data_IF_021553202877
#
_entry.id   IF_021553202877
#
_cell.length_a   1.000
_cell.length_b   1.000
_cell.length_c   1.000
_cell.angle_alpha   90.00
_cell.angle_beta   90.00
_cell.angle_gamma   90.00
#
_symmetry.space_group_name_H-M   'P 1'
#
loop_
_entity.id
_entity.type
_entity.pdbx_description
1 polymer ?
#
# COMPACT_ATOMS: atom_id res chain seq x y z
N UNK A 1 -25.72 0.49 -40.19
CA UNK A 1 -26.13 -1.00 -38.85
C UNK A 1 -25.00 -0.05 -37.78
N UNK A 2 -25.63 0.10 -36.86
CA UNK A 2 -24.57 -0.31 -35.19
C UNK A 2 -24.28 -1.35 -35.51
N UNK A 3 -23.04 -1.77 -35.65
CA UNK A 3 -22.42 -2.69 -35.56
C UNK A 3 -22.44 -3.16 -34.02
N UNK A 4 -23.18 -4.26 -33.56
CA UNK A 4 -23.34 -4.21 -31.80
C UNK A 4 -22.27 -4.71 -31.12
N UNK A 5 -21.28 -5.51 -32.29
CA UNK A 5 -20.39 -6.63 -31.91
C UNK A 5 -19.41 -5.58 -30.76
N UNK A 6 -18.62 -4.61 -30.96
CA UNK A 6 -17.88 -3.93 -30.72
C UNK A 6 -17.99 -3.61 -29.16
N UNK A 7 -19.55 -3.56 -28.68
CA UNK A 7 -20.12 -3.10 -27.65
C UNK A 7 -20.39 -4.28 -26.59
N UNK A 8 -20.87 -5.26 -27.19
CA UNK A 8 -20.72 -7.06 -26.59
C UNK A 8 -19.38 -7.11 -26.12
N UNK A 9 -18.63 -7.06 -27.18
CA UNK A 9 -17.17 -7.58 -26.97
C UNK A 9 -16.88 -6.60 -25.47
N UNK A 10 -16.68 -5.62 -25.27
CA UNK A 10 -16.48 -4.87 -24.43
C UNK A 10 -17.16 -4.92 -23.50
N UNK A 11 -18.68 -5.10 -23.11
CA UNK A 11 -19.20 -5.40 -21.97
C UNK A 11 -19.12 -6.99 -20.98
N UNK A 12 -18.59 -7.56 -22.31
CA UNK A 12 -17.94 -9.35 -21.91
C UNK A 12 -16.78 -8.75 -21.08
N UNK A 13 -15.47 -8.01 -21.70
CA UNK A 13 -14.68 -8.02 -21.10
C UNK A 13 -14.28 -7.53 -19.92
N UNK A 14 -15.45 -6.05 -20.01
CA UNK A 14 -15.45 -5.41 -18.15
C UNK A 14 -15.86 -6.37 -17.37
N UNK A 15 -17.28 -7.40 -17.87
CA UNK A 15 -17.79 -8.15 -16.74
C UNK A 15 -16.72 -8.73 -16.01
N UNK A 16 -15.80 -9.73 -16.88
CA UNK A 16 -14.88 -10.52 -16.46
C UNK A 16 -13.97 -9.88 -15.86
N UNK A 17 -13.67 -8.63 -16.31
CA UNK A 17 -12.71 -8.04 -15.28
C UNK A 17 -13.13 -7.82 -14.03
N UNK A 18 -13.52 -6.96 -14.06
CA UNK A 18 -14.59 -6.58 -12.30
C UNK A 18 -15.20 -7.71 -11.64
N UNK A 19 -15.22 -8.81 -12.65
CA UNK A 19 -15.97 -10.00 -11.75
C UNK A 19 -14.18 -10.64 -10.84
N UNK A 20 -13.28 -10.73 -11.85
CA UNK A 20 -12.03 -11.31 -11.61
C UNK A 20 -11.63 -10.27 -10.04
N UNK A 21 -11.74 -9.40 -9.98
CA UNK A 21 -11.04 -7.76 -9.27
C UNK A 21 -12.05 -7.83 -8.12
N UNK A 22 -13.25 -8.11 -7.96
CA UNK A 22 -14.12 -8.13 -6.81
C UNK A 22 -13.47 -9.52 -6.22
N UNK A 23 -13.00 -10.91 -7.02
CA UNK A 23 -12.93 -11.84 -6.51
C UNK A 23 -11.61 -11.76 -5.37
N UNK A 24 -10.66 -11.20 -6.08
CA UNK A 24 -9.15 -11.02 -5.15
C UNK A 24 -9.39 -9.89 -4.19
N UNK A 25 -10.17 -8.97 -4.53
CA UNK A 25 -10.55 -8.40 -3.26
C UNK A 25 -11.51 -9.11 -2.22
N UNK A 26 -12.04 -9.62 -2.07
CA UNK A 26 -13.03 -10.45 -1.24
C UNK A 26 -11.69 -11.60 -0.68
N UNK A 27 -11.08 -12.07 -1.49
CA UNK A 27 -9.90 -12.82 -1.15
C UNK A 27 -8.96 -12.43 0.33
N UNK A 28 -8.01 -11.22 -0.67
CA UNK A 28 -7.82 -10.32 0.32
C UNK A 28 -8.18 -9.99 1.93
N UNK A 29 -9.90 -9.41 1.56
CA UNK A 29 -10.46 -9.24 2.76
C UNK A 29 -10.78 -10.42 3.91
N UNK A 30 -10.51 -11.93 3.24
CA UNK A 30 -10.50 -13.05 4.26
C UNK A 30 -9.04 -13.15 4.67
N UNK A 31 -8.22 -12.89 4.03
CA UNK A 31 -7.14 -13.52 4.51
C UNK A 31 -6.57 -12.17 5.73
N UNK A 32 -6.91 -10.82 5.43
CA UNK A 32 -6.81 -9.84 6.48
C UNK A 32 -7.60 -10.56 7.74
N UNK A 33 -8.62 -10.62 7.84
CA UNK A 33 -9.85 -11.41 8.48
C UNK A 33 -9.07 -12.65 9.35
N UNK A 34 -7.97 -13.27 9.01
CA UNK A 34 -7.41 -14.32 9.42
C UNK A 34 -6.44 -14.06 10.77
N UNK A 35 -6.54 -12.87 10.66
CA UNK A 35 -5.38 -12.32 11.92
C UNK A 35 -6.50 -12.20 13.49
N UNK A 36 -5.77 -12.00 14.18
CA UNK A 36 -6.49 -11.85 15.92
C UNK A 36 -7.39 -10.85 15.99
N UNK A 37 -8.73 -11.09 16.67
CA UNK A 37 -9.52 -9.71 16.68
C UNK A 37 -8.45 -8.61 17.46
N UNK A 38 -8.62 -7.62 17.14
CA UNK A 38 -8.55 -6.28 17.73
C UNK A 38 -9.43 -5.25 17.44
N UNK A 39 -10.08 -4.39 18.97
CA UNK A 39 -10.88 -3.40 18.66
C UNK A 39 -10.02 -2.02 18.19
N UNK A 40 -10.43 -1.46 16.88
CA UNK A 40 -10.11 -0.28 16.35
C UNK A 40 -11.38 0.23 15.70
N UNK A 41 -12.34 0.38 16.53
CA UNK A 41 -13.71 0.92 15.99
C UNK A 41 -14.45 2.32 17.32
N UNK A 42 -13.03 2.17 18.05
CA UNK A 42 -13.42 3.20 19.27
C UNK A 42 -13.39 5.17 18.09
N UNK A 43 -13.25 5.80 18.74
CA UNK A 43 -13.34 7.06 18.15
C UNK A 43 -13.46 7.79 16.80
N UNK A 44 -14.43 7.02 15.93
CA UNK A 44 -15.03 6.84 15.00
C UNK A 44 -14.83 8.44 14.34
N UNK A 45 -14.75 9.74 14.52
CA UNK A 45 -14.84 10.74 14.25
C UNK A 45 -13.14 11.23 14.25
N UNK A 46 -12.44 10.90 15.31
CA UNK A 46 -11.29 11.18 15.23
C UNK A 46 -10.12 10.21 14.10
N UNK A 47 -10.49 8.84 14.16
CA UNK A 47 -10.33 8.02 12.22
C UNK A 47 -10.21 8.37 11.10
N UNK A 48 -11.64 8.74 11.04
CA UNK A 48 -12.49 9.54 10.02
C UNK A 48 -11.23 10.85 9.32
N UNK A 49 -11.68 11.77 10.64
CA UNK A 49 -10.45 12.64 10.21
C UNK A 49 -8.88 12.56 9.72
N UNK A 50 -8.06 11.26 10.61
CA UNK A 50 -7.24 10.70 10.14
C UNK A 50 -6.53 10.70 8.90
N UNK A 51 -7.80 9.98 8.30
CA UNK A 51 -7.74 9.10 7.01
C UNK A 51 -8.08 10.09 6.28
N UNK A 52 -8.77 11.30 6.25
CA UNK A 52 -9.25 12.18 5.39
C UNK A 52 -7.95 13.28 5.80
N UNK A 53 -7.14 13.30 6.78
CA UNK A 53 -5.84 14.47 6.98
C UNK A 53 -4.67 13.47 6.13
N UNK A 54 -4.62 12.49 5.70
CA UNK A 54 -3.22 11.84 5.49
C UNK A 54 -3.66 11.18 3.90
N UNK A 55 -4.81 10.56 3.49
CA UNK A 55 -5.26 9.51 2.64
C UNK A 55 -5.63 10.75 1.32
N UNK A 56 -6.52 11.26 1.84
CA UNK A 56 -6.67 12.33 0.60
C UNK A 56 -6.07 13.72 1.25
N UNK A 57 -5.63 14.14 2.00
CA UNK A 57 -5.17 15.17 2.63
C UNK A 57 -3.38 15.19 2.09
N UNK A 58 -2.94 14.15 2.40
CA UNK A 58 -1.19 13.35 1.75
C UNK A 58 -0.37 14.03 2.11
N UNK A 59 -1.16 14.64 3.82
CA UNK A 59 -0.17 15.78 4.52
C UNK A 59 1.47 14.99 4.86
N UNK A 60 1.67 13.66 5.22
CA UNK A 60 3.18 13.26 5.09
C UNK A 60 3.82 12.56 4.08
N UNK A 61 3.16 13.01 3.03
CA UNK A 61 3.44 12.99 1.88
C UNK A 61 4.86 14.30 0.80
N UNK A 62 3.98 15.02 1.76
CA UNK A 62 4.83 16.33 1.09
C UNK A 62 6.18 16.90 1.86
N UNK A 63 6.26 15.93 3.13
CA UNK A 63 7.91 15.97 4.12
C UNK A 63 8.75 16.23 3.38
N UNK A 64 8.91 15.43 2.25
CA UNK A 64 9.98 15.43 1.47
C UNK A 64 9.36 16.21 -0.07
N UNK A 65 9.95 17.58 -0.56
CA UNK A 65 8.78 18.43 -1.10
C UNK A 65 8.98 18.00 -3.08
N UNK A 66 10.20 17.18 -3.29
CA UNK A 66 10.12 17.23 -4.64
C UNK A 66 9.28 15.78 -4.55
N UNK A 67 9.37 14.66 -4.10
CA UNK A 67 8.86 13.32 -3.96
C UNK A 67 7.40 13.63 -3.83
N UNK A 68 7.27 14.79 -2.97
CA UNK A 68 5.77 14.67 -2.20
C UNK A 68 4.73 15.79 -3.51
N UNK A 69 5.52 16.34 -4.24
CA UNK A 69 5.10 17.68 -5.86
C UNK A 69 4.73 16.66 -6.24
N UNK A 70 5.34 16.35 -7.06
CA UNK A 70 5.08 14.33 -8.33
C UNK A 70 3.57 13.60 -7.42
N UNK A 71 4.16 13.55 -6.50
CA UNK A 71 3.04 12.20 -5.88
C UNK A 71 1.75 13.37 -5.73
N UNK A 72 1.34 14.30 -5.58
CA UNK A 72 0.08 15.08 -5.47
C UNK A 72 -0.19 15.15 -7.01
N UNK A 73 0.64 15.43 -8.38
CA UNK A 73 0.47 15.72 -9.21
C UNK A 73 0.08 14.66 -10.02
N UNK A 74 0.02 13.44 -9.46
CA UNK A 74 0.16 12.15 -10.20
C UNK A 74 -1.71 11.58 -9.09
N UNK A 75 -1.37 11.96 -8.29
CA UNK A 75 -2.93 11.73 -7.42
C UNK A 75 -4.12 12.50 -7.79
N UNK A 76 -4.22 13.58 -8.17
CA UNK A 76 -4.96 14.70 -8.62
C UNK A 76 -5.40 14.75 -10.24
N UNK A 77 -4.30 14.24 -10.73
CA UNK A 77 -4.33 13.31 -12.75
C UNK A 77 -5.02 12.27 -12.42
N UNK A 78 -4.67 11.38 -11.41
CA UNK A 78 -5.05 10.25 -11.36
C UNK A 78 -6.99 10.15 -11.03
N UNK A 79 -7.07 11.23 -9.73
CA UNK A 79 -8.85 11.31 -9.24
C UNK A 79 -9.36 12.16 -10.79
N UNK A 80 -8.94 13.15 -11.42
CA UNK A 80 -9.54 13.96 -12.67
C UNK A 80 -9.55 13.23 -13.68
N UNK A 81 -8.63 12.49 -13.91
CA UNK A 81 -9.02 11.81 -15.41
C UNK A 81 -9.81 10.25 -15.04
N UNK A 82 -9.61 10.05 -13.72
CA UNK A 82 -10.67 8.74 -13.71
C UNK A 82 -12.66 9.17 -13.68
N UNK A 83 -12.75 10.52 -14.10
CA UNK A 83 -14.16 11.05 -14.16
C UNK A 83 -14.08 10.98 -16.31
N UNK A 84 -13.20 11.33 -16.95
CA UNK A 84 -13.06 10.44 -18.29
C UNK A 84 -12.89 9.04 -18.27
N UNK A 85 -12.23 8.37 -17.43
CA UNK A 85 -12.30 6.53 -17.70
C UNK A 85 -14.26 6.52 -17.39
N UNK A 86 -15.16 7.38 -16.83
CA UNK A 86 -16.56 7.03 -16.98
C UNK A 86 -17.08 6.96 -18.40
N UNK A 87 -16.32 8.29 -19.02
CA UNK A 87 -17.38 8.51 -19.87
C UNK A 87 -16.85 6.91 -21.24
N UNK A 88 -15.72 6.91 -21.34
CA UNK A 88 -15.00 5.89 -22.05
C UNK A 88 -15.30 4.85 -21.71
N UNK A 89 -16.43 4.59 -20.42
CA UNK A 89 -16.73 3.25 -20.22
C UNK A 89 -18.36 3.24 -20.75
N UNK A 90 -18.63 4.51 -20.68
CA UNK A 90 -20.14 4.44 -21.02
C UNK A 90 -20.07 4.76 -22.58
N UNK A 91 -19.06 5.20 -23.16
CA UNK A 91 -19.28 4.93 -24.70
C UNK A 91 -18.52 3.61 -25.11
N UNK A 92 -18.01 3.38 -24.37
CA UNK A 92 -18.09 1.48 -24.86
C UNK A 92 -19.03 0.42 -24.86
N UNK A 93 -19.81 0.91 -23.65
CA UNK A 93 -21.25 0.22 -23.28
C UNK A 93 -22.30 0.58 -24.59
N UNK A 94 -22.08 1.81 -24.90
CA UNK A 94 -23.39 1.88 -25.44
C UNK A 94 -23.02 2.46 -26.87
N UNK A 95 -21.81 2.28 -27.53
CA UNK A 95 -21.44 2.69 -28.60
C UNK A 95 -21.67 4.47 -28.68
N UNK A 96 -21.63 5.23 -27.74
CA UNK A 96 -21.57 6.60 -28.22
C UNK A 96 -20.69 6.98 -28.08
N UNK A 97 -19.93 8.39 -28.59
CA UNK A 97 -18.76 8.88 -28.53
C UNK A 97 -18.56 9.97 -27.62
N UNK A 98 -17.59 10.29 -26.78
CA UNK A 98 -17.89 12.06 -26.27
C UNK A 98 -19.32 11.90 -25.23
N UNK A 99 -19.31 10.75 -24.59
CA UNK A 99 -21.30 10.41 -23.88
C UNK A 99 -21.45 12.27 -22.91
N UNK A 100 -20.92 12.58 -22.45
CA UNK A 100 -21.03 13.37 -21.81
C UNK A 100 -21.06 14.62 -22.16
N UNK A 101 -20.42 15.24 -23.05
CA UNK A 101 -20.75 16.50 -23.74
C UNK A 101 -22.29 16.81 -24.67
N UNK A 102 -22.95 16.19 -24.72
CA UNK A 102 -24.74 16.47 -24.88
C UNK A 102 -25.09 16.60 -23.42
N UNK A 103 -24.78 16.87 -22.14
CA UNK A 103 -25.22 16.69 -21.25
C UNK A 103 -24.75 18.06 -20.76
N UNK A 104 -23.14 18.27 -20.26
CA UNK A 104 -22.77 19.45 -20.27
C UNK A 104 -22.82 20.64 -21.16
N UNK A 105 -22.56 22.03 -20.95
CA UNK A 105 -22.58 22.93 -21.52
C UNK A 105 -21.24 22.56 -22.15
N UNK A 106 -21.38 23.86 -23.42
CA UNK A 106 -19.96 23.34 -24.51
C UNK A 106 -18.07 24.07 -23.42
N UNK A 107 -18.94 25.03 -23.05
CA UNK A 107 -17.44 25.64 -21.90
C UNK A 107 -16.77 24.94 -20.62
N UNK A 108 -17.71 24.19 -20.04
CA UNK A 108 -17.43 23.33 -19.22
C UNK A 108 -16.78 22.08 -19.26
N UNK A 109 -17.21 21.46 -20.48
CA UNK A 109 -17.10 20.25 -21.26
C UNK A 109 -15.57 20.38 -21.48
N UNK A 110 -15.44 21.28 -22.51
CA UNK A 110 -14.10 21.57 -23.27
C UNK A 110 -13.21 22.05 -22.05
N UNK A 111 -12.99 22.41 -21.22
CA UNK A 111 -12.44 23.16 -19.67
C UNK A 111 -11.95 21.73 -19.31
N UNK A 112 -13.15 20.58 -19.27
CA UNK A 112 -12.54 19.57 -18.40
C UNK A 112 -12.00 18.75 -19.19
N UNK A 113 -12.13 18.05 -20.88
CA UNK A 113 -11.41 17.67 -21.49
C UNK A 113 -9.98 18.32 -21.51
N UNK A 114 -9.82 19.88 -21.74
CA UNK A 114 -8.67 20.04 -21.81
C UNK A 114 -8.02 20.34 -20.36
N UNK A 115 -8.53 19.74 -19.14
CA UNK A 115 -7.77 19.81 -17.83
C UNK A 115 -6.92 18.24 -17.91
N UNK A 116 -7.92 17.34 -18.55
CA UNK A 116 -7.70 15.94 -18.61
C UNK A 116 -6.36 15.76 -19.01
N UNK A 117 -6.16 16.39 -20.45
CA UNK A 117 -4.92 16.23 -20.85
C UNK A 117 -3.77 16.97 -20.46
N UNK A 118 -3.77 18.02 -19.70
CA UNK A 118 -2.68 18.88 -18.85
C UNK A 118 -2.43 17.84 -18.20
N UNK A 119 -3.50 17.82 -17.05
CA UNK A 119 -2.97 16.32 -16.08
C UNK A 119 -2.42 15.25 -16.76
N UNK A 120 -2.60 14.75 -18.02
CA UNK A 120 -2.12 13.55 -18.66
C UNK A 120 -0.50 13.69 -18.98
N UNK A 121 -0.55 14.73 -19.38
CA UNK A 121 1.03 15.54 -19.52
C UNK A 121 1.97 15.71 -18.48
N UNK A 122 1.21 15.88 -17.16
CA UNK A 122 1.88 16.32 -16.12
C UNK A 122 1.96 14.89 -15.40
N UNK A 123 1.29 14.05 -15.63
CA UNK A 123 1.72 12.47 -14.59
C UNK A 123 2.49 12.13 -15.97
N UNK A 124 2.95 12.35 -16.47
CA UNK A 124 3.74 11.35 -18.01
C UNK A 124 4.92 11.63 -17.58
N UNK A 125 5.23 13.53 -17.59
CA UNK A 125 6.52 14.20 -16.50
C UNK A 125 6.86 13.29 -15.37
N UNK A 126 5.62 13.79 -14.87
CA UNK A 126 5.95 13.13 -13.22
C UNK A 126 6.64 11.66 -12.83
N UNK A 127 6.11 10.74 -14.03
CA UNK A 127 6.34 8.90 -13.53
C UNK A 127 7.63 8.62 -14.46
N UNK A 128 7.77 9.98 -15.87
CA UNK A 128 9.83 9.92 -16.04
C UNK A 128 10.51 10.15 -14.88
N UNK A 129 9.91 11.37 -14.09
CA UNK A 129 11.17 11.59 -12.88
C UNK A 129 11.19 10.64 -12.23
N UNK A 130 10.17 9.90 -11.55
CA UNK A 130 9.65 8.92 -10.62
C UNK A 130 10.79 7.55 -11.18
N UNK A 131 10.88 7.23 -12.73
CA UNK A 131 11.32 6.18 -13.25
C UNK A 131 12.74 6.22 -13.11
N UNK A 132 13.10 8.34 -13.63
CA UNK A 132 14.45 8.19 -14.02
C UNK A 132 15.04 8.29 -12.06
N UNK A 133 14.68 8.68 -10.91
CA UNK A 133 14.99 9.18 -9.82
C UNK A 133 15.04 7.24 -8.90
N UNK A 134 14.43 6.36 -9.68
CA UNK A 134 14.15 5.27 -9.24
C UNK A 134 15.86 4.01 -9.77
N UNK A 135 16.10 4.32 -10.94
CA UNK A 135 16.65 3.90 -12.02
C UNK A 135 17.93 4.30 -12.24
N UNK A 136 18.02 5.58 -12.43
CA UNK A 136 19.73 6.79 -12.64
C UNK A 136 20.00 6.97 -11.84
N UNK A 137 19.04 7.55 -10.49
CA UNK A 137 20.05 8.62 -9.46
C UNK A 137 20.18 7.53 -8.13
N UNK A 138 20.29 6.37 -8.52
CA UNK A 138 20.76 5.30 -7.37
C UNK A 138 20.68 5.35 -5.83
N UNK A 139 19.55 5.81 -5.46
CA UNK A 139 19.54 6.45 -4.11
C UNK A 139 19.19 4.91 -3.42
N UNK A 140 20.63 4.96 -1.94
CA UNK A 140 20.48 3.74 -0.98
C UNK A 140 19.75 2.78 -0.75
N UNK A 141 18.13 3.33 -0.56
CA UNK A 141 17.00 2.27 -0.28
C UNK A 141 15.99 1.91 -1.19
N UNK A 142 16.72 1.82 -2.60
CA UNK A 142 16.35 1.37 -3.86
C UNK A 142 16.90 0.36 -4.18
N UNK A 143 18.36 0.01 -3.73
CA UNK A 143 19.35 -0.65 -4.36
C UNK A 143 19.34 -1.95 -2.72
N UNK A 144 18.96 -1.33 -1.89
CA UNK A 144 19.50 -2.23 -0.36
C UNK A 144 18.52 -3.91 -1.12
N UNK A 145 19.70 -5.24 -0.28
CA UNK A 145 19.26 -6.57 -0.65
C UNK A 145 18.07 -6.79 -0.75
N UNK A 146 16.98 -6.53 0.03
CA UNK A 146 15.39 -6.81 0.22
C UNK A 146 15.06 -6.25 -1.60
N UNK A 147 15.15 -5.13 -2.10
CA UNK A 147 14.49 -4.71 -3.03
C UNK A 147 15.39 -5.15 -4.54
N UNK A 148 16.15 -6.21 -4.48
CA UNK A 148 16.67 -7.46 -5.65
C UNK A 148 15.20 -7.62 -6.18
N UNK A 149 15.00 -8.02 -7.21
CA UNK A 149 13.93 -9.01 -8.01
C UNK A 149 12.71 -8.65 -7.79
N UNK A 150 11.81 -9.38 -7.69
CA UNK A 150 10.17 -8.82 -7.72
C UNK A 150 10.08 -7.27 -7.76
N UNK A 151 10.40 -6.81 -6.31
CA UNK A 151 10.27 -5.32 -5.70
C UNK A 151 10.28 -4.54 -6.77
N UNK A 152 11.63 -4.78 -7.17
CA UNK A 152 12.12 -3.80 -7.81
C UNK A 152 10.91 -3.55 -9.59
N UNK A 153 11.23 -4.98 -10.14
CA UNK A 153 10.26 -5.40 -11.49
C UNK A 153 8.98 -4.77 -11.24
N UNK A 154 8.09 -5.02 -10.42
CA UNK A 154 6.80 -4.47 -10.00
C UNK A 154 7.04 -3.33 -10.12
N UNK A 155 7.37 -2.34 -9.32
CA UNK A 155 7.55 -0.92 -9.18
C UNK A 155 7.52 -0.79 -10.59
N UNK A 156 8.79 -0.95 -11.68
CA UNK A 156 9.27 -0.64 -12.68
C UNK A 156 7.86 -0.72 -13.93
N UNK A 157 7.26 -1.91 -13.54
CA UNK A 157 5.52 -2.25 -14.56
C UNK A 157 5.09 -1.20 -14.16
N UNK A 158 4.62 -0.95 -12.86
CA UNK A 158 3.50 -0.23 -12.53
C UNK A 158 4.11 1.76 -13.39
N UNK A 159 5.14 2.13 -13.24
CA UNK A 159 5.52 3.14 -14.10
C UNK A 159 5.49 3.01 -15.48
N UNK A 160 5.71 1.52 -16.22
CA UNK A 160 5.41 1.69 -17.42
C UNK A 160 4.51 1.48 -17.88
N UNK A 161 3.19 1.01 -17.16
CA UNK A 161 2.21 0.63 -17.89
C UNK A 161 1.46 2.03 -17.60
N UNK A 162 2.16 3.41 -16.47
CA UNK A 162 1.59 4.30 -16.67
C UNK A 162 1.91 5.36 -17.53
N UNK A 163 3.01 5.11 -18.03
CA UNK A 163 3.91 5.70 -19.64
C UNK A 163 3.09 5.48 -20.50
N UNK A 164 2.74 3.92 -20.81
CA UNK A 164 1.96 3.88 -22.19
C UNK A 164 0.39 3.86 -21.95
N UNK A 165 0.18 3.86 -20.96
CA UNK A 165 -1.87 4.38 -20.98
C UNK A 165 -1.65 6.25 -21.13
N UNK A 166 -1.01 6.97 -20.56
CA UNK A 166 -0.91 8.53 -20.98
C UNK A 166 -0.55 8.27 -22.01
N UNK A 167 0.25 7.63 -23.15
CA UNK A 167 0.34 7.74 -24.38
C UNK A 167 -0.54 7.49 -25.47
N UNK A 168 -1.29 6.44 -24.77
CA UNK A 168 -2.28 5.61 -25.55
C UNK A 168 -3.08 6.92 -25.82
N UNK A 169 -3.49 6.96 -24.37
CA UNK A 169 -4.54 8.10 -24.00
C UNK A 169 -4.53 9.76 -25.15
N UNK A 170 -3.09 10.08 -24.74
CA UNK A 170 -2.97 11.35 -25.76
C UNK A 170 -2.67 11.22 -27.31
N UNK A 171 -2.61 9.95 -27.95
CA UNK A 171 -2.65 9.67 -29.12
C UNK A 171 -3.96 9.69 -29.43
N UNK A 172 -5.12 8.56 -28.77
CA UNK A 172 -6.59 8.52 -28.59
C UNK A 172 -7.09 9.96 -29.06
N UNK A 173 -6.78 11.05 -28.23
CA UNK A 173 -7.61 12.06 -28.19
C UNK A 173 -7.06 12.88 -29.45
N UNK A 174 -5.36 12.83 -30.16
CA UNK A 174 -4.86 13.46 -31.13
C UNK A 174 -6.12 13.11 -32.66
N UNK A 175 -5.56 11.66 -32.45
CA UNK A 175 -6.55 10.93 -33.74
C UNK A 175 -7.94 11.04 -33.57
N UNK A 176 -8.82 11.73 -32.47
CA UNK A 176 -10.23 11.90 -31.87
C UNK A 176 -10.19 13.22 -33.05
N UNK A 177 -9.03 14.65 -32.53
CA UNK A 177 -9.18 15.97 -33.14
C UNK A 177 -9.41 15.55 -34.05
N UNK A 178 -8.30 14.93 -35.33
CA UNK A 178 -7.94 15.28 -36.51
C UNK A 178 -10.01 14.38 -37.21
N UNK A 179 -10.44 13.37 -36.99
CA UNK A 179 -11.90 13.04 -37.06
C UNK A 179 -13.09 13.98 -37.02
N UNK A 180 -12.65 14.33 -36.16
CA UNK A 180 -13.74 15.99 -35.54
C UNK A 180 -13.07 16.77 -36.55
N UNK A 181 -12.62 17.06 -36.99
CA UNK A 181 -11.81 18.55 -38.06
C UNK A 181 -12.58 17.80 -40.02
N UNK A 182 -12.17 16.66 -39.69
CA UNK A 182 -12.74 16.02 -41.17
C UNK A 182 -14.07 15.79 -40.90
N UNK A 183 -14.86 15.98 -40.15
CA UNK A 183 -15.84 15.96 -39.99
C UNK A 183 -16.12 14.34 -40.50
N UNK A 184 -15.46 13.63 -39.58
CA UNK A 184 -15.75 11.72 -40.01
C UNK A 184 -17.48 11.48 -39.29
N UNK A 185 -18.27 10.66 -39.74
CA UNK A 185 -19.23 10.00 -39.15
C UNK A 185 -19.40 9.52 -37.78
N UNK A 186 -19.99 10.18 -36.62
CA UNK A 186 -19.84 9.57 -35.76
C UNK A 186 -19.68 10.40 -34.71
N UNK A 187 -18.21 11.47 -35.24
CA UNK A 187 -17.09 12.24 -34.37
C UNK A 187 -17.43 13.31 -34.98
N UNK A 188 -17.98 14.21 -33.58
CA UNK A 188 -18.36 16.04 -33.49
C UNK A 188 -17.66 16.48 -32.64
N UNK A 189 -17.77 17.58 -32.85
CA UNK A 189 -16.70 18.82 -32.77
C UNK A 189 -17.10 18.90 -30.81
N UNK A 190 -16.29 18.17 -30.15
CA UNK A 190 -16.33 18.40 -28.42
C UNK A 190 -15.32 18.15 -28.28
N UNK A 191 -14.73 18.94 -26.65
CA UNK A 191 -13.49 18.84 -26.16
C UNK A 191 -13.15 19.80 -26.84
N UNK A 192 -11.49 20.12 -25.87
CA UNK A 192 -11.04 21.18 -26.25
C UNK A 192 -9.50 20.15 -26.43
N UNK A 193 -8.23 20.40 -27.17
CA UNK A 193 -7.00 19.31 -27.21
C UNK A 193 -5.67 20.48 -26.74
N UNK A 194 -5.38 20.81 -26.41
CA UNK A 194 -4.22 21.65 -25.71
C UNK A 194 -2.62 20.71 -25.69
N UNK A 195 -2.80 19.90 -25.61
CA UNK A 195 -1.82 18.53 -25.57
C UNK A 195 -1.64 18.07 -26.56
N UNK A 196 -2.74 16.85 -26.70
CA UNK A 196 -3.00 16.24 -28.08
C UNK A 196 -2.84 16.96 -29.42
N UNK A 197 -2.82 18.31 -29.68
CA UNK A 197 -2.93 18.74 -30.89
C UNK A 197 -1.24 19.12 -31.58
N UNK A 198 -0.57 18.48 -30.41
CA UNK A 198 1.01 18.70 -30.80
C UNK A 198 1.22 17.38 -31.70
N UNK A 199 0.07 16.52 -31.14
CA UNK A 199 0.77 15.20 -31.75
C UNK A 199 -0.24 15.16 -32.95
N UNK A 200 -0.61 15.94 -33.35
CA UNK A 200 -1.80 15.58 -34.76
C UNK A 200 -0.75 15.45 -35.78
N UNK A 201 0.84 16.28 -36.04
CA UNK A 201 1.59 16.46 -37.12
C UNK A 201 1.86 14.69 -37.71
N UNK A 202 1.98 14.16 -36.28
CA UNK A 202 2.57 12.49 -36.48
C UNK A 202 1.34 11.76 -37.23
N UNK A 203 0.02 12.12 -37.03
CA UNK A 203 -0.89 11.03 -37.72
C UNK A 203 -1.71 12.12 -38.98
N UNK A 204 -1.19 13.15 -39.26
CA UNK A 204 -2.57 14.31 -40.21
C UNK A 204 -2.28 14.10 -41.67
N UNK A 205 -1.00 13.20 -41.69
CA UNK A 205 -0.78 12.87 -43.10
C UNK A 205 -1.28 11.32 -43.79
N UNK A 206 -2.27 10.85 -42.55
CA UNK A 206 -2.51 9.41 -43.18
C UNK A 206 -4.22 9.60 -43.84
N UNK A 207 -4.52 8.94 -44.12
CA UNK A 207 -5.99 8.86 -44.67
C UNK A 207 -7.20 8.77 -43.92
N UNK A 208 -8.02 9.38 -43.93
CA UNK A 208 -9.04 9.10 -42.97
C UNK A 208 -9.68 8.13 -42.46
N UNK A 209 -9.20 6.99 -43.24
CA UNK A 209 -9.69 5.52 -42.49
C UNK A 209 -9.00 4.92 -42.18
N UNK A 210 -7.49 5.43 -42.18
CA UNK A 210 -6.51 4.68 -41.24
C UNK A 210 -6.38 5.14 -39.88
N UNK A 211 -6.76 6.75 -40.18
CA UNK A 211 -7.02 7.62 -38.41
C UNK A 211 -7.94 7.01 -37.37
N UNK A 212 -9.13 7.10 -38.15
CA UNK A 212 -10.10 6.28 -37.57
C UNK A 212 -9.35 4.63 -36.92
N UNK A 213 -8.94 3.65 -37.65
CA UNK A 213 -8.33 2.52 -37.38
C UNK A 213 -7.48 2.99 -35.98
N UNK A 214 -6.41 4.20 -36.35
CA UNK A 214 -5.42 3.95 -35.08
C UNK A 214 -6.20 4.31 -33.83
N UNK A 215 -7.03 5.29 -33.99
CA UNK A 215 -8.21 5.68 -32.89
C UNK A 215 -8.56 4.85 -31.86
N UNK A 216 -9.05 3.80 -33.13
CA UNK A 216 -9.60 2.52 -32.29
C UNK A 216 -8.65 1.74 -31.47
N UNK A 217 -7.62 1.76 -32.14
CA UNK A 217 -6.70 0.51 -31.66
C UNK A 217 -5.88 1.57 -30.80
N UNK A 218 -5.74 2.95 -30.14
CA UNK A 218 -5.50 3.45 -28.92
C UNK A 218 -6.21 3.39 -28.23
N UNK A 219 -7.74 3.70 -28.27
CA UNK A 219 -9.05 3.42 -27.49
C UNK A 219 -8.65 2.02 -27.05
N UNK A 220 -9.02 1.22 -27.67
CA UNK A 220 -9.47 -0.48 -27.22
C UNK A 220 -7.59 -0.71 -26.61
N UNK A 221 -6.62 -0.26 -26.51
CA UNK A 221 -5.69 -0.95 -25.92
C UNK A 221 -5.58 -0.06 -24.63
N UNK A 222 -5.90 1.37 -24.48
CA UNK A 222 -6.31 2.06 -23.74
C UNK A 222 -6.92 1.35 -22.35
N UNK A 223 -8.30 1.23 -22.68
CA UNK A 223 -9.31 0.32 -22.02
C UNK A 223 -9.01 -0.81 -21.62
N UNK A 224 -8.44 -1.32 -22.18
CA UNK A 224 -7.92 -2.82 -22.03
C UNK A 224 -6.93 -2.98 -20.98
N UNK A 225 -5.66 -1.98 -21.25
CA UNK A 225 -4.68 -1.81 -20.39
C UNK A 225 -5.38 -1.32 -19.04
N UNK A 226 -6.02 -0.48 -18.83
CA UNK A 226 -6.73 -0.20 -17.92
C UNK A 226 -6.90 -1.37 -17.16
N UNK A 227 -8.02 -2.00 -17.68
CA UNK A 227 -8.84 -3.24 -16.89
C UNK A 227 -7.77 -4.03 -16.33
N UNK A 228 -6.82 -4.66 -17.41
CA UNK A 228 -5.84 -5.74 -17.16
C UNK A 228 -4.80 -4.58 -15.79
N UNK A 229 -4.60 -3.63 -15.76
CA UNK A 229 -3.81 -2.77 -14.49
C UNK A 229 -4.78 -2.65 -13.33
N UNK A 230 -6.23 -2.98 -13.30
CA UNK A 230 -7.06 -2.97 -12.44
C UNK A 230 -6.61 -4.30 -11.73
N UNK A 231 -6.35 -5.32 -12.31
CA UNK A 231 -6.61 -6.65 -11.77
C UNK A 231 -5.05 -7.27 -11.30
N UNK A 232 -4.00 -6.17 -11.87
CA UNK A 232 -2.36 -6.20 -11.87
C UNK A 232 -2.64 -5.59 -10.20
N UNK A 233 -3.17 -4.86 -9.66
CA UNK A 233 -3.56 -4.18 -8.49
C UNK A 233 -2.87 -4.75 -7.38
N UNK A 234 -3.93 -6.49 -7.46
CA UNK A 234 -4.09 -7.10 -6.34
C UNK A 234 -2.66 -7.30 -5.97
N UNK A 235 -2.03 -7.86 -6.64
CA UNK A 235 -0.66 -8.48 -7.18
C UNK A 235 0.58 -7.77 -6.43
N UNK A 236 0.53 -6.16 -6.78
CA UNK A 236 1.46 -5.46 -7.02
C UNK A 236 1.31 -4.82 -5.49
N UNK A 237 2.35 -3.59 -5.49
CA UNK A 237 2.53 -2.43 -4.37
C UNK A 237 1.75 -1.55 -4.40
N UNK A 238 0.98 -1.50 -5.38
CA UNK A 238 0.04 -0.61 -6.27
C UNK A 238 -0.92 -0.25 -5.18
N UNK A 239 -1.29 -2.23 -4.76
CA UNK A 239 -2.78 -2.15 -4.53
C UNK A 239 -2.75 -1.05 -2.83
N UNK A 240 -2.06 -0.29 -2.96
CA UNK A 240 -1.61 0.93 -1.46
C UNK A 240 -2.94 1.89 -1.99
N UNK A 241 -3.15 2.19 -3.13
CA UNK A 241 -4.70 3.39 -3.45
C UNK A 241 -5.65 2.84 -3.23
N UNK A 242 -5.75 2.08 -2.85
CA UNK A 242 -7.23 0.80 -2.21
C UNK A 242 -6.68 1.13 -0.61
N UNK A 243 -5.52 0.30 -0.20
CA UNK A 243 -5.63 -0.22 1.40
C UNK A 243 -5.22 1.28 1.77
N UNK A 244 -4.80 2.35 1.23
CA UNK A 244 -4.58 3.27 2.46
C UNK A 244 -5.43 3.99 3.08
N UNK A 245 -6.89 4.08 2.21
CA UNK A 245 -7.88 4.85 3.17
C UNK A 245 -8.54 3.85 4.52
N UNK A 246 -8.51 2.58 4.25
CA UNK A 246 -8.62 1.54 5.82
C UNK A 246 -7.58 1.75 6.52
N UNK A 247 -6.19 1.58 6.04
CA UNK A 247 -4.95 1.52 6.94
C UNK A 247 -4.56 2.74 7.98
N UNK A 248 -5.18 4.23 7.23
CA UNK A 248 -5.10 5.71 8.36
C UNK A 248 -6.20 5.60 8.84
N UNK A 249 -7.54 5.06 8.08
CA UNK A 249 -8.73 5.37 9.64
C UNK A 249 -8.62 4.12 10.22
N UNK A 250 -8.22 2.86 10.38
CA UNK A 250 -7.92 1.96 11.24
C UNK A 250 -6.46 1.74 12.35
N UNK A 251 -5.56 3.00 11.64
CA UNK A 251 -3.96 3.04 12.51
C UNK A 251 -4.68 3.72 13.80
N UNK A 252 -3.26 3.20 14.62
CA UNK A 252 -3.01 3.29 16.17
C UNK A 252 -3.03 5.05 16.13
N UNK A 253 -4.29 5.38 16.93
CA UNK A 253 -4.36 6.73 17.88
C UNK A 253 -3.48 7.09 18.56
N UNK A 254 -3.28 5.92 19.81
CA UNK A 254 -2.20 6.23 20.92
C UNK A 254 -1.26 6.81 20.94
N UNK A 255 -0.90 8.03 21.76
CA UNK A 255 0.63 7.76 21.65
C UNK A 255 1.36 6.60 21.13
N UNK A 256 2.98 7.65 20.30
CA UNK A 256 3.66 6.19 19.50
C UNK A 256 4.62 5.73 21.03
N UNK A 257 4.68 4.64 21.01
CA UNK A 257 5.52 3.83 22.03
C UNK A 257 4.82 3.74 23.11
N UNK A 258 3.16 4.18 23.55
CA UNK A 258 2.57 3.09 24.34
C UNK A 258 2.15 1.66 24.01
N UNK A 259 3.02 1.04 24.70
CA UNK A 259 2.60 -0.32 24.57
C UNK A 259 1.01 -0.84 25.35
N UNK A 260 0.48 -1.70 24.70
CA UNK A 260 -0.87 -2.69 25.66
C UNK A 260 -0.35 -3.71 26.34
N UNK A 261 -1.24 -3.52 27.91
CA UNK A 261 -1.20 -4.17 28.76
C UNK A 261 -1.70 -5.60 28.47
N UNK A 262 -0.99 -6.51 28.34
CA UNK A 262 -1.44 -7.61 28.37
C UNK A 262 -2.22 -8.19 29.58
N UNK A 263 -3.74 -7.67 29.54
CA UNK A 263 -4.58 -8.55 30.69
C UNK A 263 -3.91 -9.95 31.37
N UNK A 264 -4.49 -10.86 30.65
CA UNK A 264 -3.64 -12.11 31.28
C UNK A 264 -2.61 -11.72 32.09
N UNK A 265 -1.50 -11.18 31.87
CA UNK A 265 -0.31 -10.91 32.96
C UNK A 265 -0.54 -9.76 34.02
N UNK A 266 -1.21 -9.07 34.15
CA UNK A 266 -1.61 -8.31 34.89
C UNK A 266 -2.65 -9.10 35.78
N UNK A 267 -4.02 -9.31 35.10
CA UNK A 267 -4.56 -10.61 36.02
C UNK A 267 -3.80 -11.48 37.51
N UNK A 268 -2.94 -11.89 36.86
CA UNK A 268 -2.17 -12.91 37.32
C UNK A 268 -1.23 -12.02 38.26
N UNK A 269 -0.52 -10.96 37.81
CA UNK A 269 0.02 -9.94 38.86
C UNK A 269 -0.80 -9.55 39.96
N UNK A 270 -1.77 -8.80 39.65
CA UNK A 270 -3.06 -9.12 40.18
C UNK A 270 -3.06 -9.98 41.43
N UNK A 271 -3.93 -11.17 41.26
CA UNK A 271 -3.87 -12.53 41.70
C UNK A 271 -3.00 -12.52 42.86
N UNK A 272 -1.28 -12.21 42.48
CA UNK A 272 -0.35 -12.21 43.57
C UNK A 272 -0.17 -11.33 44.86
N UNK A 273 -0.82 -9.71 44.52
CA UNK A 273 -0.66 -8.83 45.39
C UNK A 273 -1.74 -8.56 46.12
N UNK A 274 -3.15 -8.79 45.31
CA UNK A 274 -4.01 -8.35 45.60
C UNK A 274 -5.27 -9.47 45.23
N UNK A 275 -5.34 -11.02 45.97
CA UNK A 275 -6.35 -11.77 45.68
C UNK A 275 -7.96 -11.81 45.27
N UNK A 276 -7.39 -10.86 45.87
CA UNK A 276 -9.44 -10.36 46.42
C UNK A 276 -10.04 -9.42 45.27
N UNK A 277 -8.91 -8.70 44.43
CA UNK A 277 -9.41 -7.78 43.32
C UNK A 277 -9.47 -8.74 41.79
N UNK A 278 -8.70 -10.07 41.91
CA UNK A 278 -8.53 -10.39 40.24
C UNK A 278 -9.95 -10.99 40.07
N UNK A 279 -9.96 -10.43 39.17
CA UNK A 279 -11.24 -11.17 38.36
C UNK A 279 -11.11 -12.06 38.27
N UNK A 280 -12.20 -13.57 38.60
CA UNK A 280 -12.15 -15.17 38.42
C UNK A 280 -12.28 -15.73 36.79
N UNK A 281 -12.18 -14.40 35.66
CA UNK A 281 -12.13 -14.43 34.53
C UNK A 281 -11.09 -14.92 34.02
N UNK A 282 -10.13 -16.24 34.22
CA UNK A 282 -9.29 -16.68 33.72
C UNK A 282 -9.08 -17.27 32.66
N UNK A 283 -9.28 -16.32 31.63
CA UNK A 283 -9.22 -16.78 29.77
C UNK A 283 -7.02 -17.58 29.81
N UNK A 284 -7.57 -18.89 29.70
CA UNK A 284 -6.66 -19.20 29.48
C UNK A 284 -5.77 -18.51 28.10
N UNK A 285 -4.87 -18.12 28.05
CA UNK A 285 -3.70 -17.80 26.55
C UNK A 285 -2.99 -18.80 26.36
N UNK A 286 -3.62 -19.01 24.92
CA UNK A 286 -3.35 -19.88 24.11
C UNK A 286 -1.86 -19.51 23.75
N UNK A 287 -0.79 -18.52 23.56
CA UNK A 287 0.07 -17.87 23.00
C UNK A 287 0.62 -16.50 23.55
N UNK A 288 1.45 -16.53 23.98
CA UNK A 288 2.43 -15.60 24.49
C UNK A 288 2.84 -14.41 23.16
N UNK A 289 2.76 -13.29 22.73
CA UNK A 289 3.33 -13.18 21.60
C UNK A 289 2.90 -13.52 20.27
N UNK A 290 3.83 -13.72 18.98
CA UNK A 290 3.58 -13.81 17.19
C UNK A 290 4.91 -14.92 17.27
N UNK A 291 4.94 -15.85 16.61
CA UNK A 291 5.72 -16.90 15.93
C UNK A 291 5.26 -16.58 14.78
N UNK A 292 4.28 -16.87 13.63
CA UNK A 292 4.03 -16.93 12.71
C UNK A 292 2.39 -15.98 12.25
N UNK A 293 2.37 -15.52 10.87
CA UNK A 293 1.06 -14.40 10.44
C UNK A 293 -0.19 -14.80 11.50
N UNK A 294 -0.13 -16.06 11.51
CA UNK A 294 -1.68 -16.25 11.77
C UNK A 294 -2.03 -16.10 13.83
N UNK A 295 -0.57 -15.56 14.04
CA UNK A 295 -0.35 -14.96 15.72
C UNK A 295 -0.78 -13.19 15.97
N UNK A 296 -0.81 -13.00 14.33
CA UNK A 296 -0.76 -11.14 13.95
C UNK A 296 -2.42 -11.18 14.31
N UNK A 297 -2.24 -9.73 14.90
CA UNK A 297 -3.96 -8.96 14.26
C UNK A 297 -3.96 -8.73 13.24
N UNK A 298 -5.19 -8.64 12.50
CA UNK A 298 -5.83 -8.50 11.78
C UNK A 298 -5.31 -6.70 11.01
N UNK A 299 -5.16 -5.62 12.02
CA UNK A 299 -4.51 -4.82 11.50
C UNK A 299 -3.22 -4.95 10.84
N UNK A 300 -2.65 -5.52 11.79
CA UNK A 300 -0.90 -6.06 11.04
C UNK A 300 -1.01 -6.67 10.26
N UNK A 301 -1.88 -7.33 9.92
CA UNK A 301 -2.12 -8.38 8.14
C UNK A 301 -2.64 -7.41 7.24
N UNK A 302 -3.60 -6.26 7.53
CA UNK A 302 -3.50 -5.04 6.96
C UNK A 302 -2.26 -3.82 6.28
N UNK A 303 -1.54 -3.87 7.44
CA UNK A 303 -0.47 -2.86 7.70
C UNK A 303 0.72 -3.74 6.56
N UNK A 304 0.67 -4.71 6.28
CA UNK A 304 1.85 -5.49 5.59
C UNK A 304 1.01 -5.52 4.05
N UNK A 305 -0.01 -5.44 3.77
CA UNK A 305 -0.49 -5.66 2.29
C UNK A 305 -0.43 -3.95 2.10
N UNK A 306 -0.57 -3.67 3.00
CA UNK A 306 -0.75 -1.75 2.94
C UNK A 306 0.60 -0.92 2.31
N UNK A 307 1.84 -1.90 3.00
CA UNK A 307 2.98 -1.37 2.53
C UNK A 307 3.20 -1.25 0.90
N UNK A 308 3.67 0.00 0.85
CA UNK A 308 4.42 0.81 -0.49
C UNK A 308 5.84 0.32 -0.79
N UNK A 309 6.33 -0.03 0.09
CA UNK A 309 7.97 -0.74 -0.54
C UNK A 309 8.93 0.78 -0.17
N UNK A 310 8.33 1.57 0.16
CA UNK A 310 9.05 3.22 -0.26
C UNK A 310 10.52 3.31 0.38
N UNK A 311 10.71 2.23 1.37
CA UNK A 311 11.89 2.66 2.47
C UNK A 311 12.12 3.99 2.46
N UNK A 312 11.05 4.41 3.59
CA UNK A 312 10.94 5.87 4.43
C UNK A 312 11.23 5.10 5.81
N UNK A 313 11.02 4.09 6.10
CA UNK A 313 10.79 3.62 7.46
C UNK A 313 12.34 3.26 8.08
N UNK A 314 12.65 2.70 6.70
CA UNK A 314 13.77 2.12 6.83
C UNK A 314 15.16 3.20 6.61
N UNK A 315 15.44 4.49 5.81
CA UNK A 315 15.95 5.52 6.13
C UNK A 315 16.12 6.27 7.22
N UNK A 316 15.03 5.97 8.38
CA UNK A 316 14.79 7.14 9.13
C UNK A 316 15.33 6.03 10.28
N UNK A 317 15.94 4.87 10.37
CA UNK A 317 15.76 3.78 11.12
C UNK A 317 17.34 3.66 11.90
N UNK A 318 17.45 4.29 12.92
CA UNK A 318 18.94 4.52 13.60
C UNK A 318 19.87 3.05 13.54
N UNK A 319 18.88 1.87 13.98
CA UNK A 319 19.37 0.61 13.84
C UNK A 319 20.13 0.37 12.46
N UNK A 320 19.54 0.61 11.44
CA UNK A 320 19.93 0.07 9.85
C UNK A 320 21.09 0.98 9.19
N UNK A 321 20.54 2.79 10.15
CA UNK A 321 21.84 3.73 9.56
C UNK A 321 23.18 3.74 9.95
N UNK A 322 22.93 2.63 11.07
CA UNK A 322 24.28 2.10 12.03
C UNK A 322 24.59 0.52 11.22
N UNK A 323 24.33 0.57 10.15
CA UNK A 323 24.38 -0.77 8.90
C UNK A 323 24.21 -1.99 9.70
N UNK A 324 23.41 -2.18 11.29
CA UNK A 324 22.48 -3.58 11.84
C UNK A 324 21.47 -4.13 10.61
N UNK A 325 21.36 -5.51 10.78
CA UNK A 325 20.72 -5.99 9.75
C UNK A 325 19.09 -5.59 9.32
N UNK A 326 18.63 -4.68 11.02
CA UNK A 326 17.20 -4.56 10.78
C UNK A 326 16.66 -3.67 9.56
N UNK A 327 15.81 -3.91 8.84
CA UNK A 327 15.10 -3.06 7.94
C UNK A 327 13.16 -3.26 8.28
N UNK A 328 13.19 -2.13 9.22
CA UNK A 328 11.02 -1.79 9.40
C UNK A 328 10.49 -2.44 8.03
N UNK A 329 10.87 -1.82 6.84
CA UNK A 329 10.49 -1.56 5.68
C UNK A 329 10.15 -3.40 5.21
N UNK A 330 11.19 -4.38 5.48
CA UNK A 330 11.85 -5.89 5.42
C UNK A 330 10.43 -6.53 5.95
N UNK A 331 10.74 -6.32 7.52
CA UNK A 331 9.81 -6.57 8.06
C UNK A 331 8.20 -6.46 7.74
N UNK A 332 7.94 -5.39 7.20
CA UNK A 332 6.72 -6.07 6.18
C UNK A 332 6.40 -6.43 5.47
N UNK A 333 7.46 -6.36 4.36
CA UNK A 333 7.28 -7.32 2.82
C UNK A 333 7.61 -8.54 3.83
N UNK A 334 8.32 -9.15 4.38
CA UNK A 334 8.27 -10.72 4.85
C UNK A 334 7.09 -11.34 5.37
N UNK A 335 6.27 -10.28 6.15
CA UNK A 335 4.94 -10.34 7.01
C UNK A 335 4.14 -11.09 5.53
N UNK A 336 3.96 -9.73 4.50
CA UNK A 336 2.60 -9.91 3.57
C UNK A 336 3.19 -11.41 2.70
N UNK A 337 4.78 -11.65 2.18
CA UNK A 337 4.81 -13.04 1.84
C UNK A 337 4.49 -14.44 2.55
N UNK A 338 5.33 -14.19 3.65
CA UNK A 338 4.02 -15.30 4.48
C UNK A 338 2.89 -15.06 4.39
N UNK A 339 1.88 -14.31 4.41
CA UNK A 339 0.70 -14.30 4.64
C UNK A 339 0.53 -14.62 3.62
N UNK A 340 0.87 -14.13 2.16
CA UNK A 340 0.88 -14.49 0.68
C UNK A 340 0.64 -16.49 0.75
N UNK A 341 1.75 -17.20 1.37
CA UNK A 341 1.83 -18.45 1.35
C UNK A 341 1.05 -18.81 1.85
N UNK A 342 0.59 -18.89 3.49
CA UNK A 342 -0.47 -18.87 4.27
C UNK A 342 -2.02 -19.23 3.28
N UNK A 343 -1.61 -18.04 2.51
CA UNK A 343 -3.59 -17.97 2.29
C UNK A 343 -3.80 -19.13 1.11
N UNK A 344 -2.51 -19.35 0.31
CA UNK A 344 -2.53 -20.17 -0.89
C UNK A 344 -2.98 -21.73 0.10
N UNK A 345 -1.77 -21.44 0.78
CA UNK A 345 -1.86 -23.37 1.80
C UNK A 345 -2.91 -23.09 2.30
N UNK A 346 -4.22 -22.62 2.69
CA UNK A 346 -5.57 -22.36 3.35
C UNK A 346 -6.54 -22.35 2.08
N UNK A 347 -6.05 -22.19 0.65
CA UNK A 347 -6.79 -22.16 -0.18
C UNK A 347 -6.98 -23.77 -0.93
N UNK A 348 -5.21 -24.38 -0.81
CA UNK A 348 -5.53 -25.56 -0.92
C UNK A 348 -5.83 -26.49 -0.46
N UNK A 349 -5.93 -26.06 0.24
CA UNK A 349 -6.32 -27.39 1.82
C UNK A 349 -7.51 -27.48 2.37
N UNK A 350 -8.90 -26.92 1.46
CA UNK A 350 -10.01 -26.72 1.24
C UNK A 350 -10.90 -26.02 2.68
N UNK A 351 -9.87 -24.53 3.09
CA UNK A 351 -9.76 -23.72 4.05
C UNK A 351 -9.42 -23.87 5.43
N UNK A 352 -8.39 -25.19 5.77
CA UNK A 352 -7.46 -25.56 6.41
C UNK A 352 -6.15 -25.05 6.31
N UNK A 353 -5.54 -24.15 7.50
CA UNK A 353 -4.37 -24.27 7.14
C UNK A 353 -3.62 -25.37 7.62
N UNK A 354 -2.94 -25.77 6.62
CA UNK A 354 -2.10 -27.39 7.51
C UNK A 354 0.16 -26.58 7.37
N UNK A 355 0.13 -27.03 8.41
CA UNK A 355 1.51 -26.77 8.70
C UNK A 355 2.23 -27.26 7.62
N UNK A 356 3.07 -26.11 7.23
CA UNK A 356 3.95 -26.27 6.07
C UNK A 356 5.90 -26.40 6.15
N UNK A 357 5.69 -26.12 7.54
CA UNK A 357 7.14 -26.13 8.20
C UNK A 357 7.86 -25.01 8.46
N UNK A 358 6.74 -23.70 7.65
CA UNK A 358 7.52 -22.83 7.80
C UNK A 358 6.65 -21.87 8.60
N UNK A 359 7.70 -20.48 9.40
CA UNK A 359 7.16 -19.91 10.25
C UNK A 359 7.31 -18.06 10.00
N UNK A 360 6.61 -17.13 10.55
CA UNK A 360 7.41 -15.57 10.12
C UNK A 360 9.02 -15.20 10.77
N UNK A 361 8.57 -16.12 12.07
CA UNK A 361 10.10 -16.19 12.79
C UNK A 361 11.21 -17.15 12.02
N UNK A 362 12.50 -16.79 12.23
CA UNK A 362 13.58 -17.33 11.84
C UNK A 362 13.78 -17.68 10.09
N UNK A 363 12.46 -18.05 9.78
CA UNK A 363 12.06 -18.29 8.30
C UNK A 363 12.26 -16.89 7.41
N UNK A 364 11.86 -16.20 7.88
CA UNK A 364 12.04 -14.95 6.91
C UNK A 364 12.55 -13.70 7.80
N UNK A 365 12.12 -13.12 9.10
CA UNK A 365 12.31 -12.17 9.82
C UNK A 365 13.16 -12.94 10.84
N UNK A 366 14.46 -13.02 11.13
CA UNK A 366 15.75 -13.20 12.00
C UNK A 366 15.69 -12.60 13.34
N UNK A 367 16.18 -13.32 14.13
CA UNK A 367 15.93 -12.81 16.03
C UNK A 367 17.46 -11.62 15.90
N UNK A 368 18.39 -11.57 15.00
CA UNK A 368 19.14 -10.19 15.09
C UNK A 368 18.44 -9.41 14.78
N UNK A 369 17.41 -9.32 13.58
CA UNK A 369 16.56 -8.15 12.86
C UNK A 369 15.90 -7.65 14.27
N UNK A 370 15.29 -8.83 15.00
CA UNK A 370 13.93 -8.02 15.50
C UNK A 370 15.00 -7.88 17.04
N UNK A 371 16.03 -8.14 17.65
CA UNK A 371 17.44 -7.97 18.33
C UNK A 371 17.32 -6.43 17.98
N UNK A 372 17.96 -6.06 16.76
CA UNK A 372 18.74 -4.74 16.89
C UNK A 372 17.65 -3.43 16.90
N UNK A 373 16.33 -3.76 16.83
CA UNK A 373 15.16 -3.11 17.24
C UNK A 373 15.05 -2.13 18.45
N UNK A 374 15.48 -0.86 18.69
CA UNK A 374 15.83 0.07 19.41
C UNK A 374 14.05 0.97 20.29
N UNK A 375 13.01 0.26 19.50
CA UNK A 375 11.66 0.26 19.88
C UNK A 375 11.65 2.28 20.04
N UNK A 376 12.29 3.03 19.22
CA UNK A 376 12.41 4.98 19.18
C UNK A 376 10.91 4.94 18.06
N UNK A 377 10.23 4.36 17.64
CA UNK A 377 9.19 4.57 16.45
C UNK A 377 9.21 4.94 15.41
N UNK A 378 10.53 5.63 15.42
CA UNK A 378 10.95 6.39 13.88
C UNK A 378 10.28 5.95 12.66
N UNK A 379 9.92 4.25 12.48
CA UNK A 379 9.93 3.79 11.77
C UNK A 379 8.27 3.94 11.24
N UNK A 380 7.58 4.20 12.35
CA UNK A 380 5.94 4.15 12.43
C UNK A 380 5.87 6.12 12.18
N UNK A 381 6.91 6.77 12.57
CA UNK A 381 6.34 8.13 12.45
C UNK A 381 6.66 8.36 10.90
N UNK A 382 7.22 8.28 10.46
CA UNK A 382 7.80 8.24 8.90
C UNK A 382 7.37 7.57 7.74
N UNK A 383 5.95 6.62 8.22
CA UNK A 383 5.62 6.25 7.18
C UNK A 383 4.08 6.80 6.93
N UNK A 384 4.42 7.21 5.47
CA UNK A 384 3.38 8.17 4.51
C UNK A 384 1.58 7.77 4.91
N UNK A 385 1.80 6.30 5.28
CA UNK A 385 0.11 5.96 5.85
C UNK A 385 -0.38 5.28 6.72
N UNK A 386 0.48 5.27 7.90
CA UNK A 386 0.31 5.32 9.13
C UNK A 386 0.57 3.61 9.09
N UNK A 387 1.26 3.25 9.07
CA UNK A 387 1.93 1.73 8.70
C UNK A 387 3.16 1.67 10.16
N UNK A 388 2.35 0.80 10.98
CA UNK A 388 3.32 0.30 12.60
C UNK A 388 3.82 -1.32 12.27
N UNK A 389 4.82 -1.35 11.96
CA UNK A 389 6.05 -2.50 11.54
C UNK A 389 6.52 -2.45 13.30
N UNK A 390 6.53 -1.65 14.18
CA UNK A 390 7.34 -2.07 15.59
C UNK A 390 6.14 -2.76 16.24
N UNK A 391 4.93 -2.52 16.21
CA UNK A 391 3.85 -3.61 16.91
C UNK A 391 3.92 -5.15 16.19
N UNK A 392 4.72 -5.96 15.03
CA UNK A 392 4.89 -7.12 14.29
C UNK A 392 6.12 -7.11 15.16
N UNK A 393 7.03 -6.33 15.60
CA UNK A 393 8.64 -6.64 16.04
C UNK A 393 8.21 -6.75 17.51
N UNK A 394 7.60 -6.31 18.16
CA UNK A 394 7.68 -6.73 19.67
C UNK A 394 6.49 -7.42 19.80
N UNK A 395 5.48 -7.71 19.09
CA UNK A 395 4.43 -9.17 19.28
C UNK A 395 5.73 -10.61 19.00
N UNK A 396 6.56 -10.57 18.18
CA UNK A 396 7.69 -11.39 17.85
C UNK A 396 8.97 -11.86 19.25
N UNK A 397 9.14 -10.30 19.71
CA UNK A 397 10.06 -10.43 21.34
C UNK A 397 8.89 -10.91 22.38
N UNK A 398 8.27 -10.36 22.50
CA UNK A 398 7.51 -11.44 23.71
C UNK A 398 7.39 -12.81 23.31
N UNK A 399 6.89 -12.98 21.91
CA UNK A 399 7.21 -14.72 21.71
C UNK A 399 8.68 -15.00 22.23
N UNK A 400 9.51 -14.52 21.86
CA UNK A 400 10.76 -15.30 22.43
C UNK A 400 11.38 -15.05 23.53
N UNK A 401 10.32 -14.19 24.13
CA UNK A 401 11.05 -14.02 25.80
C UNK A 401 10.28 -15.04 26.87
N UNK A 402 8.46 -15.42 26.08
CA UNK A 402 7.90 -15.56 27.31
C UNK A 402 7.30 -17.44 26.76
N UNK A 403 7.48 -17.68 25.54
CA UNK A 403 7.56 -18.50 25.01
C UNK A 403 8.95 -19.57 24.41
N UNK A 404 9.63 -19.35 24.18
CA UNK A 404 10.94 -19.88 24.02
C UNK A 404 12.21 -19.81 24.98
N UNK A 405 12.07 -18.71 25.54
CA UNK A 405 12.98 -18.58 27.16
C UNK A 405 14.41 -18.28 26.22
N UNK A 406 14.19 -17.14 25.01
CA UNK A 406 15.64 -16.97 23.88
C UNK A 406 15.76 -15.99 23.79
N UNK A 407 15.59 -15.05 25.01
CA UNK A 407 15.74 -12.73 24.97
C UNK A 407 17.40 -13.30 24.57
N UNK A 408 17.75 -11.81 24.25
CA UNK A 408 19.32 -11.68 23.89
C UNK A 408 20.14 -12.21 25.21
N UNK A 409 21.87 -12.34 25.28
CA UNK A 409 22.01 -12.72 26.49
C UNK A 409 22.30 -11.24 27.71
N UNK A 410 22.11 -10.43 27.12
CA UNK A 410 22.58 -8.94 28.00
C UNK A 410 21.09 -8.82 28.52
N UNK A 411 19.63 -9.21 27.92
CA UNK A 411 18.45 -9.01 28.76
C UNK A 411 18.33 -9.91 29.60
N UNK A 412 18.82 -11.10 29.73
CA UNK A 412 19.14 -11.95 30.29
C UNK A 412 19.75 -11.99 31.66
N UNK A 413 21.06 -11.37 31.14
CA UNK A 413 21.84 -10.87 32.59
C UNK A 413 21.13 -9.65 33.47
N UNK A 414 20.69 -8.81 32.53
CA UNK A 414 19.70 -7.73 33.01
C UNK A 414 18.35 -8.27 34.07
N UNK A 415 17.65 -9.25 33.19
CA UNK A 415 16.59 -9.45 34.37
C UNK A 415 17.42 -10.77 35.55
N UNK A 416 18.08 -11.06 35.23
CA UNK A 416 18.67 -11.84 36.31
C UNK A 416 19.40 -11.16 37.55
N UNK A 417 19.85 -10.06 37.38
CA UNK A 417 20.56 -8.81 38.43
C UNK A 417 19.15 -7.99 38.69
N UNK A 418 18.12 -7.86 38.22
CA UNK A 418 16.75 -7.19 38.43
C UNK A 418 16.06 -8.02 39.44
N UNK A 419 16.25 -9.21 39.60
CA UNK A 419 15.61 -10.60 40.31
C UNK A 419 16.51 -10.81 41.17
N UNK A 420 17.57 -10.79 41.17
CA UNK A 420 18.44 -11.18 42.67
C UNK A 420 19.01 -9.89 43.66
N UNK A 421 18.75 -8.66 42.57
CA UNK A 421 20.29 -7.50 43.58
C UNK A 421 19.20 -6.39 43.56
N UNK A 422 17.66 -6.10 43.10
CA UNK A 422 17.30 -5.21 42.64
C UNK A 422 17.58 -4.30 41.67
N UNK A 423 18.54 -4.17 41.18
CA UNK A 423 19.04 -3.02 40.09
C UNK A 423 19.41 -3.93 38.88
N UNK A 424 19.45 -3.09 37.58
CA UNK A 424 19.57 -3.87 36.46
C UNK A 424 21.15 -4.36 35.85
N UNK A 425 22.19 -3.85 36.61
CA UNK A 425 23.33 -3.95 36.91
C UNK A 425 24.08 -4.88 38.34
N UNK A 426 25.15 -5.52 38.10
CA UNK A 426 25.68 -6.33 39.46
C UNK A 426 26.06 -5.52 40.42
N UNK A 427 25.33 -4.79 41.04
CA UNK A 427 25.84 -3.54 42.14
C UNK A 427 25.26 -4.78 43.44
N UNK A 428 25.92 -4.55 44.79
CA UNK A 428 26.18 -4.95 45.70
C UNK A 428 24.73 -4.28 46.56
N UNK A 429 23.68 -4.92 47.23
CA UNK A 429 22.52 -5.04 47.67
C UNK A 429 22.62 -3.81 48.21
N UNK A 430 23.27 -2.92 49.07
CA UNK A 430 23.82 -1.75 49.56
C UNK A 430 23.98 -0.41 48.40
N UNK A 431 24.54 -1.04 46.97
CA UNK A 431 24.37 0.06 46.30
C UNK A 431 24.05 0.09 45.75
N UNK A 432 22.88 -1.13 45.39
CA UNK A 432 21.50 -1.21 44.01
C UNK A 432 20.70 0.31 43.86
N UNK A 433 21.02 1.65 44.25
CA UNK A 433 20.36 2.86 44.18
C UNK A 433 21.33 4.02 43.24
N UNK A 434 22.76 3.37 43.83
CA UNK A 434 23.86 4.16 42.96
C UNK A 434 23.72 4.02 41.85
N UNK A 435 23.07 3.47 40.84
CA UNK A 435 22.90 3.63 39.66
C UNK A 435 22.12 4.63 38.89
N UNK A 436 20.82 4.74 39.76
CA UNK A 436 19.88 5.90 39.96
C UNK A 436 20.22 7.47 39.82
N UNK A 437 21.63 7.33 40.84
CA UNK A 437 22.28 8.82 41.00
C UNK A 437 23.09 8.85 39.55
N UNK A 438 23.40 8.18 38.73
CA UNK A 438 24.25 8.12 37.60
C UNK A 438 24.17 9.03 36.55
N UNK A 439 22.99 9.81 36.66
CA UNK A 439 22.36 10.70 35.65
C UNK A 439 22.76 11.90 35.80
#
# INVERSE_FOLDING_TARGET
MINIIPNIIFTLILIISVGFFIRNIKKLITVIKLGKAVNRFDNPGKRLTNMIRIALGQSKMVSKPVSGMLHVIVYIGFIIINIELLEILIDGITGSHRFFSKYFNVSFYNFLIASFEVFALLVLVSVILFWSRRNLVKIKRFFSSEMKGWPKFDADNILYFEIVLMLLFLSMNATDLILQERNFEGYYKAGSFPVSSFLVPIFNSFDTSTVYMFERVFWWLHITGILLFLNYLYYSKHLHILLAFPNTYFSNLEDKGKFNVLESVKNEVLLMFYPEKASQNSTNVEKFGASDVLDLNWVQLMNAYSCTECGRCTSECPANLTGKKLSPRKIMMDTRDRLEKVSKNISNNNGKFIDDGDRLLDNYISKEELWACTSCNACVEACPIDIDPLSIIMDMRQYLIMEESSAHPDLNNMMSNIENNGAPWPYNQQDRELWIQEN
#
